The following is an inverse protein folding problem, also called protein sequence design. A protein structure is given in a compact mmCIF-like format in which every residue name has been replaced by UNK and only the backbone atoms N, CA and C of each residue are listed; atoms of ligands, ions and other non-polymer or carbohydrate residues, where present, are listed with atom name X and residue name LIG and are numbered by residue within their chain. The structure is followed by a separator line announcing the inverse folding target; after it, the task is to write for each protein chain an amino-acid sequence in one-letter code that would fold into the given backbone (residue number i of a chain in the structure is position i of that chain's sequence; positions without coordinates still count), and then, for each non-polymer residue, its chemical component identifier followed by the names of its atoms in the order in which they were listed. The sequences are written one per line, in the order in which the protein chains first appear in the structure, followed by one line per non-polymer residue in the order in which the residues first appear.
data_IF_367708911972
#
_entry.id   IF_367708911972
#
_cell.length_a   1.000
_cell.length_b   1.000
_cell.length_c   1.000
_cell.angle_alpha   90.00
_cell.angle_beta   90.00
_cell.angle_gamma   90.00
#
_symmetry.space_group_name_H-M   'P 1'
#
loop_
_entity.id
_entity.type
_entity.pdbx_description
1 polymer ?
#
# COMPACT_ATOMS: atom_id res chain seq x y z
N UNK A 1 21.01 13.38 -9.01
CA UNK A 1 21.53 12.40 -7.73
C UNK A 1 20.54 13.16 -6.99
N UNK A 2 19.22 11.96 -6.53
CA UNK A 2 18.70 12.08 -5.45
C UNK A 2 19.71 12.29 -4.07
N UNK A 3 19.06 13.27 -3.42
CA UNK A 3 20.39 14.02 -1.86
C UNK A 3 19.50 13.40 -0.89
N UNK A 4 18.59 11.86 -1.27
CA UNK A 4 18.63 10.82 -0.05
C UNK A 4 19.36 10.21 0.35
N UNK A 5 19.86 10.59 1.87
CA UNK A 5 20.73 10.15 2.92
C UNK A 5 20.06 8.90 3.66
N UNK A 6 20.85 7.85 4.14
CA UNK A 6 20.15 6.55 4.80
C UNK A 6 19.27 7.20 6.16
N UNK A 7 20.30 7.91 6.48
CA UNK A 7 19.32 8.87 8.02
C UNK A 7 17.54 8.82 7.66
N UNK A 8 17.66 8.82 6.88
CA UNK A 8 15.80 9.26 6.20
C UNK A 8 15.22 8.26 6.02
N UNK A 9 15.32 6.92 5.93
CA UNK A 9 14.71 5.82 6.23
C UNK A 9 14.42 5.57 7.82
N UNK A 10 13.17 5.61 7.41
CA UNK A 10 12.57 5.21 9.31
C UNK A 10 12.55 3.60 9.78
N UNK A 11 11.78 2.97 8.15
CA UNK A 11 11.59 1.38 8.64
C UNK A 11 11.83 0.82 7.19
N UNK A 12 12.73 -0.60 6.88
CA UNK A 12 12.63 -1.08 6.14
C UNK A 12 12.61 -2.91 6.01
N UNK A 13 11.57 -3.66 5.85
CA UNK A 13 11.13 -5.11 6.20
C UNK A 13 11.20 -5.54 4.52
N UNK A 14 12.13 -6.94 4.68
CA UNK A 14 11.38 -7.87 3.59
C UNK A 14 11.07 -8.73 4.31
N UNK A 15 10.45 -9.57 3.42
CA UNK A 15 9.45 -10.74 3.95
C UNK A 15 9.38 -11.54 2.92
N UNK A 16 8.97 -12.75 3.18
CA UNK A 16 8.36 -13.81 1.86
C UNK A 16 7.42 -14.67 2.57
N UNK A 17 6.68 -13.58 3.63
CA UNK A 17 5.45 -14.46 3.75
C UNK A 17 4.52 -14.36 2.81
N UNK A 18 3.31 -15.07 3.00
CA UNK A 18 1.81 -14.94 2.42
C UNK A 18 1.19 -13.77 2.74
N UNK A 19 0.64 -13.29 1.15
CA UNK A 19 0.27 -12.21 1.47
C UNK A 19 0.60 -11.05 2.13
N UNK A 20 2.11 -10.75 1.86
CA UNK A 20 2.87 -9.55 2.67
C UNK A 20 4.00 -9.17 1.29
N UNK A 21 4.53 -7.75 1.57
CA UNK A 21 5.05 -7.22 0.17
C UNK A 21 6.49 -6.56 1.37
N UNK A 22 7.45 -6.74 0.34
CA UNK A 22 8.46 -5.80 1.26
C UNK A 22 8.07 -4.18 1.13
N UNK A 23 8.40 -3.21 2.14
CA UNK A 23 8.31 -2.11 2.71
C UNK A 23 9.37 -1.46 3.27
N UNK A 24 9.04 -0.47 2.32
CA UNK A 24 10.27 0.85 3.33
C UNK A 24 9.26 2.19 3.38
N UNK A 25 9.31 2.64 4.40
CA UNK A 25 8.77 4.21 4.55
C UNK A 25 10.22 5.43 5.00
N UNK A 26 9.97 6.24 4.59
CA UNK A 26 11.00 7.27 4.30
C UNK A 26 10.67 8.68 5.12
N UNK A 27 11.30 9.68 5.12
CA UNK A 27 10.56 10.76 5.29
C UNK A 27 11.33 11.57 4.38
N UNK A 28 10.74 12.28 3.34
CA UNK A 28 11.68 13.00 1.86
C UNK A 28 11.03 14.47 2.45
N UNK A 29 12.63 14.97 3.15
CA UNK A 29 12.31 16.55 2.99
C UNK A 29 12.62 17.72 2.31
N UNK A 30 13.02 16.93 0.72
CA UNK A 30 13.01 17.85 -0.07
C UNK A 30 11.25 17.83 -1.04
N UNK A 31 10.67 16.98 -1.05
CA UNK A 31 9.49 17.09 -1.48
C UNK A 31 7.97 17.06 -0.03
N UNK A 32 8.65 17.43 1.43
CA UNK A 32 7.90 17.49 2.75
C UNK A 32 6.91 16.68 2.47
N UNK A 33 7.51 15.26 2.32
CA UNK A 33 6.31 13.95 2.67
C UNK A 33 6.68 12.68 3.42
N UNK A 34 5.89 12.01 4.10
CA UNK A 34 6.20 10.79 4.41
C UNK A 34 5.74 9.78 3.39
N UNK A 35 6.92 8.79 3.03
CA UNK A 35 6.65 8.31 1.89
C UNK A 35 6.85 6.44 2.19
N UNK A 36 5.75 5.82 1.95
CA UNK A 36 5.48 4.44 2.15
C UNK A 36 6.10 3.99 0.68
N UNK A 37 7.00 3.25 0.63
CA UNK A 37 7.26 2.42 -0.72
C UNK A 37 7.06 1.36 -1.05
N UNK A 38 6.07 0.52 -1.04
CA UNK A 38 5.68 -0.81 -1.14
C UNK A 38 5.94 -1.63 -2.56
N UNK A 39 7.15 -2.65 -2.75
CA UNK A 39 7.70 -3.01 -3.72
C UNK A 39 6.66 -4.28 -4.34
N UNK A 40 7.28 -4.42 -5.57
CA UNK A 40 6.39 -5.61 -6.52
C UNK A 40 7.11 -6.60 -6.03
N UNK A 41 6.27 -7.96 -6.33
CA UNK A 41 6.97 -9.35 -7.10
C UNK A 41 8.48 -9.64 -7.37
N UNK A 42 9.00 -10.14 -6.17
CA UNK A 42 10.14 -10.96 -6.99
C UNK A 42 10.19 -12.93 -7.24
N UNK A 43 9.04 -13.36 -5.79
CA UNK A 43 8.87 -14.57 -6.32
C UNK A 43 7.87 -15.42 -7.20
N UNK A 44 7.81 -16.71 -7.15
CA UNK A 44 6.42 -17.02 -7.70
C UNK A 44 5.45 -17.76 -7.39
N UNK A 45 5.61 -17.18 -5.92
CA UNK A 45 4.60 -17.41 -4.91
C UNK A 45 3.70 -16.20 -5.09
N UNK A 46 4.17 -15.12 -5.20
CA UNK A 46 3.36 -14.11 -5.25
C UNK A 46 2.72 -13.86 -6.92
N UNK A 47 3.39 -14.39 -7.75
CA UNK A 47 2.86 -14.62 -9.30
C UNK A 47 1.77 -15.64 -9.28
N UNK A 48 1.51 -16.55 -7.89
CA UNK A 48 0.55 -17.66 -7.69
C UNK A 48 -0.89 -16.76 -7.10
N UNK A 49 -0.41 -16.32 -6.13
CA UNK A 49 -1.83 -15.09 -5.85
C UNK A 49 -2.08 -13.93 -6.70
N UNK A 50 -1.06 -13.90 -7.85
CA UNK A 50 -1.49 -12.78 -8.93
C UNK A 50 -2.47 -13.47 -10.00
N UNK A 51 -2.60 -15.29 -9.79
CA UNK A 51 -3.13 -15.99 -10.99
C UNK A 51 -4.37 -16.22 -10.42
N UNK A 52 -4.44 -16.33 -8.60
CA UNK A 52 -6.46 -15.76 -8.42
C UNK A 52 -6.62 -14.69 -8.72
N UNK A 53 -7.40 -14.70 -10.16
CA UNK A 53 -8.14 -13.94 -10.38
C UNK A 53 -9.53 -13.42 -10.31
N UNK A 54 -9.86 -14.23 -8.76
CA UNK A 54 -11.27 -14.09 -8.57
C UNK A 54 -11.26 -12.45 -7.64
N UNK A 55 -12.16 -11.71 -8.47
CA UNK A 55 -12.92 -10.58 -7.69
C UNK A 55 -13.88 -10.74 -6.22
N UNK A 56 -13.01 -10.13 -5.05
CA UNK A 56 -13.65 -9.94 -3.89
C UNK A 56 -14.22 -8.62 -3.57
N UNK A 57 -15.60 -8.27 -3.14
CA UNK A 57 -15.48 -7.27 -2.10
C UNK A 57 -14.74 -6.25 -1.19
N UNK A 58 -14.00 -5.56 -1.69
CA UNK A 58 -12.75 -4.78 -0.97
C UNK A 58 -12.53 -4.04 0.36
N UNK A 59 -13.75 -3.69 0.81
CA UNK A 59 -14.18 -2.98 1.84
C UNK A 59 -14.96 -4.09 2.49
N UNK A 60 -15.06 -4.19 4.40
CA UNK A 60 -15.74 -4.81 4.42
C UNK A 60 -17.65 -3.89 4.71
N UNK A 61 -17.39 -2.72 4.43
CA UNK A 61 -19.10 -2.38 3.98
C UNK A 61 -19.41 -3.17 2.98
N UNK A 62 -18.30 -3.29 1.76
CA UNK A 62 -18.52 -3.55 0.08
C UNK A 62 -19.84 -5.37 0.23
N UNK A 63 -19.72 -5.73 0.98
CA UNK A 63 -20.36 -7.02 1.71
C UNK A 63 -21.75 -7.28 1.78
N UNK A 64 -21.93 -5.73 2.58
CA UNK A 64 -23.44 -5.92 2.48
C UNK A 64 -24.04 -4.43 1.71
N UNK A 65 -23.25 -4.08 0.70
CA UNK A 65 -23.98 -3.02 -0.45
C UNK A 65 -24.79 -4.20 -1.85
N UNK A 66 -25.67 -3.64 -2.74
CA UNK A 66 -25.76 -4.12 -3.97
C UNK A 66 -24.61 -4.51 -4.80
N UNK A 67 -24.57 -5.18 -5.76
CA UNK A 67 -23.21 -5.64 -7.03
C UNK A 67 -22.94 -4.13 -7.41
N UNK A 68 -24.00 -2.95 -7.76
CA UNK A 68 -23.45 -2.09 -8.53
C UNK A 68 -22.87 -0.84 -7.89
N UNK A 69 -22.70 -1.37 -6.72
CA UNK A 69 -22.31 0.17 -5.69
C UNK A 69 -20.44 -0.77 -4.67
N UNK A 70 -20.38 -2.00 -4.83
CA UNK A 70 -19.17 -2.73 -4.33
C UNK A 70 -18.27 -2.06 -5.47
N UNK A 71 -17.43 -1.95 -4.28
CA UNK A 71 -15.53 -1.75 -4.98
C UNK A 71 -15.76 -3.54 -5.27
N UNK A 72 -14.68 -3.82 -5.90
CA UNK A 72 -14.53 -5.35 -6.44
C UNK A 72 -13.39 -5.42 -6.55
N UNK A 73 -12.18 -5.65 -5.73
CA UNK A 73 -10.78 -6.03 -6.23
C UNK A 73 -9.93 -7.26 -6.58
N UNK A 74 -8.89 -7.52 -6.82
CA UNK A 74 -8.54 -8.82 -7.28
C UNK A 74 -7.67 -9.32 -6.20
N UNK A 75 -8.73 -10.38 -5.33
CA UNK A 75 -8.68 -10.87 -4.10
C UNK A 75 -7.31 -11.11 -3.15
N UNK A 76 -6.34 -11.35 -3.76
CA UNK A 76 -5.01 -11.67 -3.59
C UNK A 76 -4.27 -10.47 -3.08
N UNK A 77 -4.72 -9.41 -4.50
CA UNK A 77 -3.80 -8.01 -4.07
C UNK A 77 -4.70 -7.98 -2.92
N UNK A 78 -6.20 -7.31 -2.83
CA UNK A 78 -6.62 -6.75 -1.61
C UNK A 78 -6.38 -7.57 -0.86
N UNK A 79 -6.40 -8.82 -0.47
CA UNK A 79 -5.84 -8.81 1.22
C UNK A 79 -4.50 -8.75 1.23
N UNK A 80 -3.44 -8.65 0.50
CA UNK A 80 -2.11 -8.11 0.58
C UNK A 80 -2.09 -6.58 1.12
N UNK A 81 -2.88 -6.18 0.42
CA UNK A 81 -3.09 -5.12 0.62
C UNK A 81 -3.91 -4.22 2.00
N UNK A 82 -4.99 -5.01 2.05
CA UNK A 82 -5.37 -4.77 3.76
C UNK A 82 -4.20 -5.44 5.25
N UNK A 83 -3.88 -6.67 4.86
CA UNK A 83 -2.71 -7.20 5.93
C UNK A 83 -1.79 -6.18 5.97
N UNK A 84 -1.28 -5.39 4.97
CA UNK A 84 -0.04 -4.08 5.09
C UNK A 84 -0.44 -2.97 5.75
N UNK A 85 -1.65 -2.79 5.30
CA UNK A 85 -2.11 -1.86 5.94
C UNK A 85 -2.54 -1.81 7.25
N UNK A 86 -3.31 -3.04 7.94
CA UNK A 86 -3.07 -3.44 9.29
C UNK A 86 -2.31 -3.20 9.94
N UNK A 87 -0.93 -3.53 9.36
CA UNK A 87 0.85 -3.92 10.03
C UNK A 87 1.01 -3.01 10.69
N UNK A 88 0.42 -1.82 9.22
CA UNK A 88 1.14 0.16 9.43
C UNK A 88 0.31 0.52 10.18
N UNK A 89 -0.68 0.28 10.97
CA UNK A 89 -1.66 1.24 11.71
C UNK A 89 -1.52 0.57 12.91
N UNK A 90 -1.34 -0.98 13.49
CA UNK A 90 -1.22 -1.48 14.49
C UNK A 90 -0.15 -1.58 15.26
N UNK A 91 1.14 -1.11 14.14
CA UNK A 91 2.52 -1.11 14.96
C UNK A 91 3.18 0.96 14.79
N UNK A 92 2.03 1.65 14.35
CA UNK A 92 1.62 2.94 14.53
C UNK A 92 2.68 3.93 13.67
N UNK A 93 3.40 3.15 12.48
CA UNK A 93 4.34 3.76 11.90
C UNK A 93 4.14 4.89 11.33
N UNK A 94 3.09 5.48 10.51
CA UNK A 94 3.11 6.32 9.96
C UNK A 94 2.71 7.20 11.34
N UNK A 95 1.97 7.51 12.34
CA UNK A 95 2.20 7.98 13.49
C UNK A 95 3.35 8.75 14.17
N UNK A 96 4.16 7.41 14.08
CA UNK A 96 5.76 7.69 14.58
C UNK A 96 5.97 8.78 13.56
N UNK A 97 6.68 8.17 12.53
CA UNK A 97 6.69 9.22 11.28
C UNK A 97 6.43 11.05 11.47
N UNK A 98 5.28 10.96 11.77
CA UNK A 98 4.40 12.51 11.96
C UNK A 98 5.00 13.28 13.43
N UNK A 99 5.55 12.24 14.57
CA UNK A 99 5.95 12.90 15.36
C UNK A 99 7.73 13.80 15.43
N UNK A 100 8.11 12.95 14.13
CA UNK A 100 9.12 13.90 13.93
C UNK A 100 8.65 14.79 12.88
N UNK A 101 7.75 14.62 11.59
CA UNK A 101 7.32 15.68 10.91
C UNK A 101 5.98 15.80 11.14
N UNK A 102 5.07 16.79 11.86
CA UNK A 102 3.68 16.77 11.94
C UNK A 102 2.73 17.19 10.29
N UNK A 103 3.46 18.10 9.89
CA UNK A 103 2.69 18.19 8.94
C UNK A 103 3.03 17.90 7.67
N UNK A 104 3.81 16.93 7.27
CA UNK A 104 4.14 16.43 5.81
C UNK A 104 2.65 15.18 5.85
N UNK A 105 2.26 15.36 4.21
CA UNK A 105 1.70 14.61 4.01
C UNK A 105 1.94 13.24 3.59
N UNK A 106 0.98 11.98 3.81
CA UNK A 106 1.85 10.60 3.58
C UNK A 106 1.15 10.60 1.84
N UNK A 107 2.37 10.19 1.36
CA UNK A 107 2.17 9.77 0.22
C UNK A 107 2.44 7.91 0.00
N UNK A 108 2.04 7.39 -0.89
CA UNK A 108 2.24 6.15 -0.82
C UNK A 108 2.82 5.39 -2.38
N UNK A 109 3.53 4.90 -2.27
CA UNK A 109 3.74 4.07 -4.07
C UNK A 109 4.75 2.97 -3.92
N UNK A 110 4.60 2.52 -5.39
CA UNK A 110 4.98 1.27 -5.63
C UNK A 110 4.88 1.44 -7.36
N UNK A 111 5.44 0.34 -7.75
CA UNK A 111 5.90 -0.13 -8.74
C UNK A 111 5.40 -1.74 -9.23
N UNK A 112 4.31 -1.79 -10.81
CA UNK A 112 3.89 -3.25 -11.21
C UNK A 112 3.24 -3.89 -10.03
N UNK A 113 3.16 -4.75 -9.78
CA UNK A 113 2.71 -5.71 -8.22
C UNK A 113 2.15 -4.67 -7.59
N UNK A 114 3.80 -3.66 -6.71
CA UNK A 114 3.44 -2.53 -5.60
C UNK A 114 2.48 -1.92 -6.22
N UNK A 115 2.83 -0.84 -7.38
CA UNK A 115 1.55 -0.39 -8.14
C UNK A 115 0.50 -0.42 -7.74
N UNK A 116 0.09 -1.72 -8.08
CA UNK A 116 -1.56 -2.58 -7.97
C UNK A 116 -1.64 -2.62 -6.33
N UNK A 117 -1.17 -2.63 -5.58
CA UNK A 117 -1.04 -2.81 -4.11
C UNK A 117 -1.10 -1.46 -3.77
N UNK A 118 -0.32 -0.52 -3.47
CA UNK A 118 -0.52 1.51 -3.43
C UNK A 118 -1.92 1.80 -3.93
N UNK A 119 -2.43 1.24 -4.82
CA UNK A 119 -3.58 1.91 -5.14
C UNK A 119 -4.76 1.02 -4.28
N UNK A 120 -4.75 -0.24 -3.54
CA UNK A 120 -5.97 -0.69 -3.01
C UNK A 120 -5.30 -0.19 -1.55
N UNK A 121 -4.43 -0.05 -1.18
CA UNK A 121 -4.25 0.77 0.29
C UNK A 121 -4.48 2.17 0.13
N UNK A 122 -4.95 2.24 -0.86
CA UNK A 122 -5.10 3.99 -0.58
C UNK A 122 -7.01 3.69 -0.37
N UNK A 123 -7.26 2.94 -0.45
CA UNK A 123 -8.67 2.73 0.08
C UNK A 123 -8.74 2.48 1.29
N UNK A 124 -7.85 1.74 2.00
CA UNK A 124 -8.32 1.66 3.40
C UNK A 124 -7.12 2.57 4.29
N UNK A 125 -6.23 3.10 3.90
CA UNK A 125 -5.80 4.56 4.44
C UNK A 125 -6.66 5.75 4.44
N UNK A 126 -7.37 6.16 4.05
CA UNK A 126 -7.92 7.18 3.51
C UNK A 126 -8.92 7.45 4.50
N UNK A 127 -9.98 6.86 5.17
CA UNK A 127 -10.37 6.54 6.91
C UNK A 127 -9.94 7.49 7.68
N UNK A 128 -8.38 6.87 7.48
CA UNK A 128 -7.21 7.23 9.06
C UNK A 128 -6.60 8.25 8.64
N UNK A 129 -6.36 8.48 7.29
CA UNK A 129 -5.21 9.26 6.88
C UNK A 129 -6.16 10.09 5.65
N UNK A 130 -6.52 11.15 5.68
CA UNK A 130 -7.65 11.80 4.71
C UNK A 130 -6.99 12.40 2.98
N UNK A 131 -5.37 12.78 3.14
CA UNK A 131 -5.02 13.46 2.62
C UNK A 131 -3.57 12.54 1.93
N UNK A 132 -4.09 11.33 2.19
CA UNK A 132 -2.90 10.27 1.58
C UNK A 132 -3.17 10.20 -0.01
N UNK A 133 -1.67 10.19 -0.66
CA UNK A 133 -1.96 10.08 -2.25
C UNK A 133 -1.01 8.59 -2.68
N UNK A 134 -1.77 7.97 -3.24
CA UNK A 134 -1.39 6.81 -4.18
C UNK A 134 0.07 7.13 -5.19
N UNK A 135 0.66 7.01 -5.58
CA UNK A 135 1.15 6.80 -6.99
C UNK A 135 1.83 5.44 -7.48
N UNK A 136 1.24 5.14 -8.35
CA UNK A 136 1.06 3.74 -9.19
C UNK A 136 1.81 3.89 -10.30
N UNK A 137 2.95 3.27 -10.55
CA UNK A 137 3.42 2.85 -11.42
C UNK A 137 3.41 1.92 -12.50
N UNK A 138 2.45 2.03 -13.72
CA UNK A 138 2.73 0.63 -14.20
C UNK A 138 1.83 -0.98 -13.40
N UNK A 139 0.58 -0.40 -12.97
CA UNK A 139 -0.03 -1.02 -11.99
C UNK A 139 -0.68 -2.36 -13.01
N UNK A 140 -0.80 -3.70 -12.52
CA UNK A 140 -1.48 -4.89 -13.22
C UNK A 140 -2.90 -4.30 -13.65
N UNK A 141 -3.17 -4.50 -14.88
CA UNK A 141 -4.88 -4.29 -15.16
C UNK A 141 -6.09 -5.62 -13.93
N UNK A 142 -6.97 -4.84 -14.81
CA UNK A 142 -8.07 -6.04 -13.69
C UNK A 142 -7.75 -5.72 -11.90
N UNK A 143 -7.26 -4.65 -11.58
CA UNK A 143 -7.21 -4.56 -10.09
C UNK A 143 -8.36 -4.28 -9.54
N UNK A 144 -9.10 -3.62 -9.80
CA UNK A 144 -10.56 -2.95 -9.16
C UNK A 144 -11.56 -2.85 -10.02
N UNK A 145 -12.96 -2.84 -10.11
CA UNK A 145 -13.88 -2.52 -10.51
C UNK A 145 -15.06 -1.92 -9.90
#
# INVERSE_FOLDING_TARGET
MSQLETSYILAFEITDRFYDAAIMMVIDDITEAIVVIVRGTLSGTDTLIDLIAVGEPLRDEDYNLPENEQLVAHSGMGRTAKNIVNRLLEDKWIESARELRPNYPLVITGHSLGAGLVSLMCVFLKPHFPEVKAYAFSPPGGLMK
#
